data_IF_049391065498
#
_entry.id   IF_049391065498
#
_cell.length_a   1.000
_cell.length_b   1.000
_cell.length_c   1.000
_cell.angle_alpha   90.00
_cell.angle_beta   90.00
_cell.angle_gamma   90.00
#
_symmetry.space_group_name_H-M   'P 1'
#
loop_
_entity.id
_entity.type
_entity.pdbx_description
1 polymer ?
#
# COMPACT_ATOMS: atom_id res chain seq x y z
N UNK A 1 10.04 -1.94 -30.89
CA UNK A 1 9.46 -1.12 -30.18
C UNK A 1 9.22 -1.52 -29.01
N UNK A 2 9.22 -0.74 -27.75
CA UNK A 2 8.84 -1.61 -26.33
C UNK A 2 7.30 -1.81 -26.56
N UNK A 3 7.28 -2.72 -26.04
CA UNK A 3 6.26 -3.28 -25.19
C UNK A 3 5.53 -2.13 -24.10
N UNK A 4 4.51 -1.22 -23.75
CA UNK A 4 4.04 -1.34 -22.94
C UNK A 4 3.52 -1.93 -22.21
N UNK A 5 4.20 -2.80 -21.19
CA UNK A 5 2.91 -3.64 -20.18
C UNK A 5 2.28 -2.64 -19.99
N UNK A 6 0.75 -2.85 -20.19
CA UNK A 6 -0.34 -2.19 -19.24
C UNK A 6 -0.23 -2.89 -17.88
N UNK A 7 0.18 -2.12 -17.20
CA UNK A 7 -0.08 -2.00 -15.61
C UNK A 7 -1.01 -2.10 -15.24
N UNK A 8 -2.01 -3.44 -14.41
CA UNK A 8 -3.37 -3.76 -14.38
C UNK A 8 -3.28 -2.82 -13.05
N UNK A 9 -4.74 -1.83 -13.67
CA UNK A 9 -5.17 -0.69 -12.69
C UNK A 9 -5.66 -1.38 -11.42
N UNK A 10 -5.80 -2.61 -10.89
CA UNK A 10 -6.04 -3.26 -9.95
C UNK A 10 -4.40 -2.71 -8.75
N UNK A 11 -3.12 -2.68 -9.54
CA UNK A 11 -2.12 -2.92 -8.65
C UNK A 11 -1.51 -1.54 -8.76
N UNK A 12 -2.41 -0.64 -9.36
CA UNK A 12 -2.44 1.02 -9.01
C UNK A 12 -3.24 1.15 -7.87
N UNK A 13 -4.34 1.14 -7.80
CA UNK A 13 -4.89 0.79 -6.93
C UNK A 13 -4.64 0.67 -5.39
N UNK A 14 -4.18 -0.42 -5.20
CA UNK A 14 -3.84 -1.31 -4.43
C UNK A 14 -2.37 -0.56 -3.90
N UNK A 15 -1.64 -0.02 -4.72
CA UNK A 15 -0.27 0.47 -4.14
C UNK A 15 -0.73 2.43 -3.75
N UNK A 16 -1.22 2.53 -4.37
CA UNK A 16 -2.36 3.90 -3.73
C UNK A 16 -2.96 3.95 -2.25
N UNK A 17 -3.61 2.65 -2.26
CA UNK A 17 -4.36 2.52 -0.77
C UNK A 17 -3.42 2.21 0.28
N UNK A 18 -2.45 1.15 -0.17
CA UNK A 18 -1.46 0.85 1.09
C UNK A 18 -0.84 2.66 0.88
N UNK A 19 -0.20 3.62 0.08
CA UNK A 19 0.62 4.85 0.17
C UNK A 19 -0.44 5.38 1.21
N UNK A 20 -1.87 5.70 1.12
CA UNK A 20 -2.61 6.52 1.72
C UNK A 20 -2.36 5.93 3.19
N UNK A 21 -2.58 4.74 3.70
CA UNK A 21 -2.61 3.94 4.62
C UNK A 21 -1.25 4.30 5.61
N UNK A 22 -0.35 4.67 4.87
CA UNK A 22 1.05 4.41 5.40
C UNK A 22 1.11 5.90 5.73
N UNK A 23 0.41 6.93 5.06
CA UNK A 23 0.92 8.47 5.46
C UNK A 23 -0.70 8.94 6.92
N UNK A 24 -1.48 7.99 6.83
CA UNK A 24 -2.43 8.53 7.74
C UNK A 24 -1.51 7.52 9.33
N UNK A 25 -0.94 6.51 9.33
CA UNK A 25 -0.42 6.05 10.33
C UNK A 25 1.01 6.92 10.69
N UNK A 26 1.54 7.13 9.68
CA UNK A 26 2.54 8.32 9.94
C UNK A 26 2.60 9.32 10.46
N UNK A 27 1.40 10.08 10.28
CA UNK A 27 0.94 11.06 11.08
C UNK A 27 0.62 10.72 12.46
N UNK A 28 0.13 9.62 12.94
CA UNK A 28 -1.13 9.20 13.95
C UNK A 28 -0.39 8.94 14.74
N UNK A 29 0.99 8.03 14.62
CA UNK A 29 2.15 7.90 15.32
C UNK A 29 3.36 7.30 15.38
N UNK A 30 3.78 7.98 14.20
CA UNK A 30 5.25 8.12 13.61
C UNK A 30 5.90 6.59 13.26
N UNK A 31 6.62 6.97 12.25
CA UNK A 31 7.26 6.03 11.21
C UNK A 31 7.41 4.67 11.98
N UNK A 32 8.46 4.58 13.37
CA UNK A 32 9.50 3.57 14.16
C UNK A 32 7.96 2.63 14.51
N UNK A 33 7.04 2.72 14.80
CA UNK A 33 5.38 2.16 15.25
C UNK A 33 4.69 1.71 14.21
N UNK A 34 4.76 1.61 13.04
CA UNK A 34 4.45 1.15 11.95
C UNK A 34 4.38 -0.33 11.78
N UNK A 35 3.53 -0.95 11.09
CA UNK A 35 4.00 -2.04 11.27
C UNK A 35 3.62 -2.54 9.96
N UNK A 36 3.86 -3.67 9.03
CA UNK A 36 2.90 -4.01 8.01
C UNK A 36 1.74 -4.45 8.03
N UNK A 37 1.32 -4.34 9.20
CA UNK A 37 0.34 -5.38 9.46
C UNK A 37 -0.55 -4.13 9.39
N UNK A 38 -0.34 -2.77 10.24
CA UNK A 38 -1.38 -1.60 10.31
C UNK A 38 -1.36 -1.39 9.34
N UNK A 39 -0.68 -1.35 8.26
CA UNK A 39 -0.81 -0.60 6.81
C UNK A 39 -1.79 -1.14 6.10
N UNK A 40 -1.80 -3.08 6.05
CA UNK A 40 -2.55 -3.74 5.70
C UNK A 40 -4.02 -3.73 5.77
N UNK A 41 -4.38 -3.72 7.09
CA UNK A 41 -5.59 -3.44 8.00
C UNK A 41 -6.12 -1.91 7.79
N UNK A 42 -5.07 -1.00 7.87
CA UNK A 42 -5.88 0.30 7.52
C UNK A 42 -6.33 -0.09 6.09
N UNK A 43 -5.00 0.18 5.12
CA UNK A 43 -5.91 -0.10 3.41
C UNK A 43 -6.96 -1.58 2.67
N UNK A 44 -7.52 -2.27 4.05
CA UNK A 44 -8.56 -3.51 3.95
C UNK A 44 -7.49 -4.35 2.90
N UNK A 45 -6.23 -4.44 2.79
CA UNK A 45 -5.64 -5.10 1.88
C UNK A 45 -4.77 -6.53 2.55
N UNK A 46 -4.98 -7.73 1.69
CA UNK A 46 -4.55 -8.64 2.14
C UNK A 46 -3.16 -8.97 2.44
N UNK A 47 -2.39 -8.96 3.72
CA UNK A 47 -0.86 -9.00 4.00
C UNK A 47 -0.17 -9.78 2.78
N UNK A 48 -0.59 -11.21 1.85
CA UNK A 48 0.13 -11.28 0.91
C UNK A 48 -0.15 -11.06 -0.50
N UNK A 49 -0.88 -9.94 -0.76
CA UNK A 49 -0.83 -8.74 -1.42
C UNK A 49 0.15 -7.36 -1.22
N UNK A 50 0.50 -7.44 0.03
CA UNK A 50 1.94 -6.39 0.35
C UNK A 50 3.14 -6.75 -0.57
N UNK A 51 3.34 -8.10 0.26
CA UNK A 51 4.67 -8.82 -0.41
C UNK A 51 4.55 -9.24 -1.72
#
# INVERSE_FOLDING_TARGET
MAEQKKVDKRIIRTRQQLSEAFFELLEEKGFQKITVQDITDRANVNRATFY
#
